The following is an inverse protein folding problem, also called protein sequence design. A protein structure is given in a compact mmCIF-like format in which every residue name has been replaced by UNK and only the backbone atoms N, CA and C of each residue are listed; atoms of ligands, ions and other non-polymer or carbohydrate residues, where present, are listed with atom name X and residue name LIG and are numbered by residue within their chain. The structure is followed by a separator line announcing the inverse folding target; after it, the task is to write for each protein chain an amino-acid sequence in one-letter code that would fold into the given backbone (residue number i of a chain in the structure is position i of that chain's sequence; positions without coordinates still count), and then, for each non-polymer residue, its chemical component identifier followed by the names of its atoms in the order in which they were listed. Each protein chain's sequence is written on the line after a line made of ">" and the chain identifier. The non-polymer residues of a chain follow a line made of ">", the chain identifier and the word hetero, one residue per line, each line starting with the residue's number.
data_IF_725493498915
#
_entry.id   IF_725493498915
#
_cell.length_a   1.000
_cell.length_b   1.000
_cell.length_c   1.000
_cell.angle_alpha   90.00
_cell.angle_beta   90.00
_cell.angle_gamma   90.00
#
_symmetry.space_group_name_H-M   'P 1'
#
loop_
_entity.id
_entity.type
_entity.pdbx_description
1 polymer ?
#
# COMPACT_ATOMS: atom_id res chain seq x y z
N UNK A 1 -17.12 -0.65 -3.50
CA UNK A 1 -17.47 0.16 -4.58
C UNK A 1 -16.80 0.01 -5.55
N UNK A 2 -16.69 -0.20 -6.53
CA UNK A 2 -15.70 -1.01 -7.89
C UNK A 2 -15.40 0.51 -8.47
N UNK A 3 -14.04 0.57 -9.46
CA UNK A 3 -13.43 1.31 -10.02
C UNK A 3 -14.50 2.05 -11.10
N UNK A 4 -15.46 0.99 -11.78
CA UNK A 4 -16.25 1.38 -12.91
C UNK A 4 -17.48 2.30 -12.08
N UNK A 5 -17.92 1.83 -10.85
CA UNK A 5 -19.04 2.95 -9.87
C UNK A 5 -18.59 4.20 -9.06
N UNK A 6 -17.18 4.26 -8.80
CA UNK A 6 -16.28 5.03 -8.34
C UNK A 6 -16.03 6.29 -9.26
N UNK A 7 -15.53 5.92 -10.96
CA UNK A 7 -15.44 6.89 -12.04
C UNK A 7 -17.03 7.30 -11.95
N UNK A 8 -18.02 6.68 -12.31
CA UNK A 8 -19.36 6.88 -12.78
C UNK A 8 -19.79 8.16 -11.44
N UNK A 9 -19.64 7.98 -10.32
CA UNK A 9 -20.36 9.13 -9.23
C UNK A 9 -19.40 10.27 -9.33
N UNK A 10 -17.83 10.24 -9.96
CA UNK A 10 -17.12 11.09 -10.07
C UNK A 10 -17.93 12.13 -11.62
N UNK A 11 -18.43 11.59 -12.72
CA UNK A 11 -18.95 11.75 -13.69
C UNK A 11 -20.40 12.56 -13.18
N UNK A 12 -21.11 12.26 -12.09
CA UNK A 12 -21.90 12.36 -11.85
C UNK A 12 -22.02 13.76 -11.32
N UNK A 13 -20.63 14.26 -10.33
CA UNK A 13 -20.26 14.93 -9.51
C UNK A 13 -19.82 16.40 -10.75
N UNK A 14 -19.02 15.67 -11.39
CA UNK A 14 -18.56 17.03 -12.54
C UNK A 14 -19.45 17.25 -14.12
N UNK A 15 -20.26 16.85 -13.80
CA UNK A 15 -21.67 17.11 -14.99
C UNK A 15 -20.97 16.16 -16.31
N UNK A 16 -20.66 15.21 -15.96
CA UNK A 16 -19.73 14.83 -17.27
C UNK A 16 -20.66 13.42 -17.49
N UNK A 17 -21.15 12.58 -18.69
CA UNK A 17 -22.15 11.40 -18.98
C UNK A 17 -20.80 10.46 -18.29
N UNK A 18 -22.01 9.11 -17.71
CA UNK A 18 -21.62 8.30 -17.47
C UNK A 18 -20.70 7.25 -18.12
N UNK A 19 -19.64 6.20 -17.69
CA UNK A 19 -19.51 5.10 -18.90
C UNK A 19 -20.29 3.69 -18.63
N UNK A 20 -20.19 2.92 -20.02
CA UNK A 20 -20.53 1.82 -19.55
C UNK A 20 -19.18 0.53 -19.05
N UNK A 21 -18.10 0.87 -19.39
CA UNK A 21 -16.73 0.50 -19.12
C UNK A 21 -16.08 1.52 -19.33
N UNK A 22 -14.58 1.88 -18.45
CA UNK A 22 -13.59 2.51 -18.09
C UNK A 22 -12.39 2.00 -18.43
N UNK A 23 -11.82 0.77 -17.76
CA UNK A 23 -10.92 0.12 -18.53
C UNK A 23 -11.07 -0.74 -19.59
N UNK A 24 -9.74 -0.92 -20.14
CA UNK A 24 -9.84 -1.42 -21.77
C UNK A 24 -10.71 -0.79 -23.23
N UNK A 25 -11.49 0.64 -22.28
CA UNK A 25 -11.89 1.50 -23.38
C UNK A 25 -10.85 2.58 -24.24
N UNK A 26 -11.50 2.62 -25.82
CA UNK A 26 -10.64 3.59 -26.27
C UNK A 26 -11.08 4.55 -26.05
N UNK A 27 -12.16 5.36 -25.08
CA UNK A 27 -12.45 6.38 -25.00
C UNK A 27 -10.98 7.21 -24.45
N UNK A 28 -10.71 8.25 -24.46
CA UNK A 28 -9.71 9.42 -24.13
C UNK A 28 -10.15 9.74 -22.62
N UNK A 29 -11.34 9.91 -22.36
CA UNK A 29 -11.90 10.40 -21.15
C UNK A 29 -11.61 9.17 -19.96
N UNK A 30 -12.46 7.88 -20.51
CA UNK A 30 -12.18 7.13 -19.96
C UNK A 30 -11.24 6.32 -19.23
N UNK A 31 -9.97 6.84 -20.18
CA UNK A 31 -8.75 6.23 -20.06
C UNK A 31 -7.74 7.50 -18.92
N UNK A 32 -8.19 8.75 -19.12
CA UNK A 32 -7.92 9.71 -18.55
C UNK A 32 -8.76 9.43 -16.62
N UNK A 33 -9.75 9.04 -16.40
CA UNK A 33 -10.24 9.14 -15.17
C UNK A 33 -9.37 7.97 -14.47
N UNK A 34 -9.10 6.47 -15.08
CA UNK A 34 -8.45 5.28 -15.10
C UNK A 34 -7.26 5.63 -14.27
N UNK A 35 -6.68 6.93 -15.20
CA UNK A 35 -5.38 7.03 -14.52
C UNK A 35 -4.97 8.06 -13.71
N UNK A 36 -6.01 9.01 -13.24
CA UNK A 36 -6.11 9.58 -12.13
C UNK A 36 -7.36 8.85 -11.33
N UNK A 37 -7.90 7.91 -11.25
CA UNK A 37 -7.87 6.47 -10.50
C UNK A 37 -7.09 6.23 -9.74
N UNK A 38 -5.69 5.45 -10.56
CA UNK A 38 -4.21 4.62 -9.92
C UNK A 38 -3.61 5.80 -9.59
N UNK A 39 -3.35 7.11 -9.69
CA UNK A 39 -2.48 7.96 -9.05
C UNK A 39 -3.44 8.40 -7.67
N UNK A 40 -5.10 8.76 -7.35
CA UNK A 40 -5.15 9.04 -6.61
C UNK A 40 -5.24 7.95 -5.41
N UNK A 41 -5.30 6.35 -5.97
CA UNK A 41 -5.34 5.24 -5.02
C UNK A 41 -3.74 4.74 -4.68
N UNK A 42 -2.52 5.14 -5.46
CA UNK A 42 -1.32 4.79 -5.02
C UNK A 42 -0.97 6.06 -4.18
N UNK A 43 -1.67 7.40 -3.77
CA UNK A 43 -1.51 7.98 -2.82
C UNK A 43 -1.76 7.37 -1.47
N UNK A 44 -3.04 7.70 -1.61
CA UNK A 44 -4.09 7.16 -0.43
C UNK A 44 -3.44 5.90 0.11
N UNK A 45 -3.08 4.68 -0.94
CA UNK A 45 -2.39 3.71 -0.25
C UNK A 45 -0.99 3.60 0.80
N UNK A 46 -0.47 5.57 0.24
CA UNK A 46 0.83 5.67 0.46
C UNK A 46 0.99 6.37 2.31
N UNK A 47 -0.09 6.57 1.96
CA UNK A 47 -0.41 7.87 3.25
C UNK A 47 -0.71 7.13 4.60
N UNK A 48 -1.24 5.70 4.68
CA UNK A 48 -1.36 5.17 6.14
C UNK A 48 -0.61 3.63 5.83
N UNK A 49 -0.52 2.93 7.09
CA UNK A 49 -0.99 1.84 7.06
C UNK A 49 -1.96 1.29 7.20
N UNK A 50 -3.02 1.29 6.06
CA UNK A 50 -4.43 0.67 5.62
C UNK A 50 -4.56 -0.62 6.48
N UNK A 51 -5.21 -1.67 7.39
CA UNK A 51 -5.29 -2.52 8.23
C UNK A 51 -5.50 -3.87 7.19
N UNK A 52 -6.23 -3.90 6.31
CA UNK A 52 -6.33 -4.70 5.17
C UNK A 52 -5.32 -4.94 4.42
N UNK A 53 -3.98 -3.83 4.12
CA UNK A 53 -2.69 -3.98 3.61
C UNK A 53 -1.38 -4.56 4.26
N UNK A 54 -1.36 -4.67 5.69
CA UNK A 54 -0.84 -5.45 6.42
C UNK A 54 -0.84 -6.87 6.45
N UNK A 55 0.45 -7.50 6.07
CA UNK A 55 0.75 -8.64 5.88
C UNK A 55 1.67 -9.52 6.97
N UNK A 56 2.10 -10.52 6.94
CA UNK A 56 2.92 -11.29 7.57
C UNK A 56 3.53 -12.01 7.05
N UNK A 57 4.71 -12.44 7.05
CA UNK A 57 5.75 -13.45 6.50
C UNK A 57 6.36 -13.93 7.84
N UNK A 58 6.61 -15.46 7.54
CA UNK A 58 6.88 -16.62 8.36
C UNK A 58 8.08 -16.75 7.49
N UNK A 59 9.60 -17.07 8.25
CA UNK A 59 10.77 -16.80 7.66
C UNK A 59 11.21 -18.50 7.84
N UNK A 60 11.55 -18.79 6.86
CA UNK A 60 12.74 -20.40 6.74
C UNK A 60 13.93 -20.69 7.20
N UNK A 61 14.24 -19.74 6.27
CA UNK A 61 15.86 -19.29 6.09
C UNK A 61 16.49 -18.14 6.00
N UNK A 62 17.89 -17.76 6.05
CA UNK A 62 18.22 -16.33 6.09
C UNK A 62 19.76 -16.89 4.23
N UNK A 63 19.23 -16.13 3.67
CA UNK A 63 18.58 -15.00 3.53
C UNK A 63 17.36 -15.38 2.98
N UNK A 64 16.10 -14.72 2.88
CA UNK A 64 14.93 -14.65 2.84
C UNK A 64 14.49 -13.72 1.83
N UNK A 65 13.75 -14.00 1.06
CA UNK A 65 13.39 -13.17 -0.43
C UNK A 65 12.64 -12.01 0.22
N UNK A 66 12.18 -10.63 -0.26
CA UNK A 66 10.83 -9.95 0.08
C UNK A 66 10.18 -10.57 -0.66
N UNK A 67 8.67 -10.45 -0.18
CA UNK A 67 7.64 -10.74 -0.99
C UNK A 67 7.39 -9.93 -2.18
N UNK A 68 7.08 -10.38 -2.97
CA UNK A 68 6.57 -9.31 -4.70
C UNK A 68 5.64 -8.54 -4.10
N UNK A 69 4.67 -8.72 -2.86
CA UNK A 69 3.58 -7.52 -2.67
C UNK A 69 4.58 -6.63 -1.89
N UNK A 70 5.77 -6.75 -1.29
CA UNK A 70 6.27 -5.76 -0.33
C UNK A 70 6.12 -4.72 -0.62
N UNK A 71 6.18 -3.82 0.49
CA UNK A 71 6.40 -2.19 0.30
C UNK A 71 7.19 -1.17 1.28
N UNK A 72 7.13 -1.97 2.25
CA UNK A 72 8.36 -1.54 3.72
C UNK A 72 7.66 -2.24 4.80
N UNK A 73 8.38 -2.05 5.88
CA UNK A 73 8.62 -2.66 6.97
C UNK A 73 7.09 -1.87 8.03
N UNK A 74 6.23 -2.80 9.07
CA UNK A 74 5.95 -2.11 9.69
C UNK A 74 6.42 -0.90 11.00
N UNK A 75 6.08 0.03 11.13
CA UNK A 75 6.98 0.55 12.10
C UNK A 75 6.95 0.16 13.62
N UNK A 76 8.19 -0.03 14.54
CA UNK A 76 7.62 -0.22 16.29
C UNK A 76 7.92 -2.23 16.24
N UNK A 77 8.34 -2.59 15.13
CA UNK A 77 9.17 -3.65 15.60
C UNK A 77 8.39 -4.87 14.62
N UNK A 78 8.65 -4.58 13.51
CA UNK A 78 8.21 -5.77 12.61
C UNK A 78 9.05 -6.88 12.63
N UNK A 79 10.11 -7.01 12.80
CA UNK A 79 10.81 -8.50 12.55
C UNK A 79 10.94 -8.85 14.30
N UNK A 80 10.09 -9.99 14.51
CA UNK A 80 10.05 -10.56 15.77
C UNK A 80 10.32 -12.16 15.49
N UNK A 81 10.89 -12.69 16.55
CA UNK A 81 10.78 -14.17 16.95
C UNK A 81 9.44 -15.36 16.64
N UNK A 82 9.84 -16.14 16.95
CA UNK A 82 8.05 -16.72 17.42
C UNK A 82 7.79 -16.74 18.84
N UNK A 83 9.29 -16.41 19.68
CA UNK A 83 9.16 -15.81 21.04
C UNK A 83 8.16 -14.78 21.38
N UNK A 84 8.30 -14.30 20.14
CA UNK A 84 8.00 -12.33 20.34
C UNK A 84 9.21 -11.72 20.55
N UNK A 85 10.40 -12.17 20.57
CA UNK A 85 11.73 -11.68 20.80
C UNK A 85 11.56 -10.43 19.70
N UNK A 86 11.82 -9.17 19.73
CA UNK A 86 12.31 -8.23 18.56
C UNK A 86 13.56 -8.68 17.59
N UNK A 87 13.84 -8.70 16.74
CA UNK A 87 15.44 -8.56 16.18
C UNK A 87 15.82 -7.40 15.72
N UNK A 88 16.94 -7.06 16.14
CA UNK A 88 17.21 -5.64 15.94
C UNK A 88 17.53 -5.19 14.27
N UNK A 89 17.31 -4.09 13.94
CA UNK A 89 17.30 -3.36 12.74
C UNK A 89 19.19 -3.59 12.57
N UNK A 90 19.62 -3.49 11.61
CA UNK A 90 20.91 -2.93 11.32
C UNK A 90 20.25 -2.06 9.46
N UNK A 91 20.81 -1.05 9.62
CA UNK A 91 20.42 0.27 8.76
C UNK A 91 22.06 0.81 8.12
N UNK A 92 22.89 0.26 8.56
CA UNK A 92 24.15 0.45 7.19
C UNK A 92 25.01 -0.92 7.24
N UNK A 93 25.58 -0.90 5.81
CA UNK A 93 26.30 -2.00 5.41
C UNK A 93 27.58 -2.26 5.90
N UNK A 94 28.31 -1.44 6.77
CA UNK A 94 29.56 -1.57 7.31
C UNK A 94 29.36 -2.06 8.65
N UNK A 95 28.41 -1.67 9.78
CA UNK A 95 27.86 -1.95 10.64
C UNK A 95 27.52 -3.58 10.19
N UNK A 96 26.76 -3.73 9.40
CA UNK A 96 26.12 -5.33 9.33
C UNK A 96 27.32 -6.18 8.89
N UNK A 97 28.51 -5.89 8.35
CA UNK A 97 29.96 -6.50 8.07
C UNK A 97 30.19 -6.72 9.38
N UNK A 98 30.50 -5.80 10.22
CA UNK A 98 31.10 -6.50 11.66
C UNK A 98 30.03 -6.85 11.82
N UNK A 99 28.26 -6.99 12.49
CA UNK A 99 27.74 -7.99 13.43
C UNK A 99 27.85 -9.50 12.63
N UNK A 100 28.20 -9.63 11.35
CA UNK A 100 28.37 -11.25 10.78
C UNK A 100 29.67 -11.51 10.69
N UNK A 101 30.62 -10.89 11.32
CA UNK A 101 32.04 -11.08 11.38
C UNK A 101 32.43 -11.58 12.95
N UNK A 102 31.31 -10.95 14.00
CA UNK A 102 31.62 -10.96 15.29
C UNK A 102 30.21 -11.79 15.79
N UNK A 103 30.48 -12.95 16.23
CA UNK A 103 29.30 -13.65 17.10
C UNK A 103 28.90 -13.02 17.93
N UNK A 104 26.99 -12.56 17.87
CA UNK A 104 26.49 -12.11 18.92
C UNK A 104 25.16 -13.13 19.31
N UNK A 105 24.88 -12.80 20.42
CA UNK A 105 24.03 -13.85 20.95
C UNK A 105 22.45 -12.48 20.89
N UNK A 106 22.42 -11.46 20.31
CA UNK A 106 21.75 -10.29 20.41
C UNK A 106 21.41 -10.59 18.82
N UNK A 107 20.11 -10.74 18.48
CA UNK A 107 19.51 -11.26 17.00
C UNK A 107 19.79 -9.60 16.23
N UNK A 108 20.10 -10.07 15.30
CA UNK A 108 20.37 -8.62 14.33
C UNK A 108 19.73 -9.26 12.98
N UNK A 109 18.90 -8.27 12.01
CA UNK A 109 17.82 -8.46 10.71
C UNK A 109 18.81 -7.06 9.56
N UNK A 110 19.09 -7.42 8.81
CA UNK A 110 19.49 -6.61 7.73
C UNK A 110 18.61 -6.73 6.21
N UNK A 111 18.14 -5.52 5.61
CA UNK A 111 17.73 -5.38 4.38
C UNK A 111 18.83 -5.10 3.04
N UNK A 112 19.07 -5.70 2.41
CA UNK A 112 19.74 -5.60 1.13
C UNK A 112 19.62 -6.50 -0.30
N UNK A 113 19.38 -5.03 -1.25
CA UNK A 113 19.31 -6.53 -2.48
C UNK A 113 17.85 -7.05 -3.05
N UNK A 114 17.06 -6.40 -1.94
CA UNK A 114 15.65 -7.35 -2.51
C UNK A 114 15.36 -8.45 -1.18
N UNK A 115 16.21 -8.64 -0.03
CA UNK A 115 16.18 -9.89 0.83
C UNK A 115 16.55 -9.53 2.40
N UNK A 116 15.88 -10.26 3.33
CA UNK A 116 16.47 -10.16 4.58
C UNK A 116 17.32 -11.37 4.80
N UNK A 117 18.15 -10.33 5.70
CA UNK A 117 19.23 -11.10 6.34
C UNK A 117 19.61 -11.20 7.84
N UNK A 118 19.72 -12.37 8.35
CA UNK A 118 19.72 -12.65 10.02
C UNK A 118 21.26 -13.02 10.02
N UNK A 119 21.56 -12.08 11.56
CA UNK A 119 22.59 -12.56 12.16
C UNK A 119 22.43 -12.88 13.44
N UNK A 120 22.18 -14.25 14.56
CA UNK A 120 22.94 -15.32 13.27
C UNK A 120 21.69 -16.21 12.81
N UNK A 121 22.28 -16.52 11.95
CA UNK A 121 21.30 -17.31 10.49
C UNK A 121 20.11 -17.75 11.41
N UNK A 122 20.12 -18.44 12.71
CA UNK A 122 19.51 -19.39 13.00
C UNK A 122 18.48 -18.52 14.12
N UNK A 123 18.32 -17.29 13.75
CA UNK A 123 17.62 -16.01 14.33
C UNK A 123 16.47 -15.75 13.00
N UNK A 124 16.48 -16.59 12.09
CA UNK A 124 16.11 -16.47 10.87
C UNK A 124 14.40 -17.43 11.07
N UNK A 125 14.88 -18.58 11.47
CA UNK A 125 14.04 -19.76 11.68
C UNK A 125 12.45 -19.17 12.71
N UNK A 126 11.77 -19.89 11.78
CA UNK A 126 10.29 -19.33 12.55
C UNK A 126 10.23 -17.61 12.79
N UNK A 127 11.18 -16.97 12.63
CA UNK A 127 11.08 -15.28 13.05
C UNK A 127 9.47 -14.74 11.74
N UNK A 128 8.71 -13.83 12.31
CA UNK A 128 7.72 -13.53 11.79
C UNK A 128 8.19 -11.65 11.85
N UNK A 129 7.97 -11.68 9.78
CA UNK A 129 8.21 -10.37 9.58
C UNK A 129 6.84 -9.74 9.29
N UNK A 130 6.34 -8.69 9.84
CA UNK A 130 5.01 -7.65 10.12
C UNK A 130 5.19 -6.59 8.90
N UNK A 131 4.89 -6.79 7.70
CA UNK A 131 5.02 -5.40 6.38
C UNK A 131 3.49 -5.01 5.85
N UNK A 132 3.62 -3.87 5.31
CA UNK A 132 2.90 -3.05 4.61
C UNK A 132 2.90 -3.69 3.22
N UNK A 133 1.64 -4.41 2.28
CA UNK A 133 2.02 -4.36 1.34
C UNK A 133 1.36 -3.23 0.39
N UNK A 134 2.16 -3.04 -1.05
CA UNK A 134 1.79 -2.23 -2.32
C UNK A 134 0.82 -2.83 -3.00
N UNK A 135 0.24 -4.05 -2.26
CA UNK A 135 -1.25 -3.97 -2.82
C UNK A 135 -2.55 -3.34 -2.34
N UNK A 136 -3.00 -2.21 -2.98
CA UNK A 136 -4.13 -2.03 -2.58
C UNK A 136 -5.48 -1.70 -3.29
N UNK A 137 -5.48 -2.77 -4.39
CA UNK A 137 -6.16 -3.50 -5.34
C UNK A 137 -6.56 -4.21 -4.75
N UNK A 138 -8.17 -4.80 -4.73
CA UNK A 138 -8.52 -5.96 -4.67
C UNK A 138 -9.68 -6.41 -6.12
N UNK A 139 -8.96 -7.47 -6.88
CA UNK A 139 -9.71 -7.94 -8.01
C UNK A 139 -10.33 -9.23 -7.25
N UNK A 140 -11.61 -9.46 -7.18
CA UNK A 140 -12.00 -10.59 -7.01
C UNK A 140 -12.79 -11.78 -8.30
N UNK A 141 -12.17 -12.74 -7.97
CA UNK A 141 -11.24 -13.97 -7.62
C UNK A 141 -9.49 -13.87 -7.31
N UNK A 142 -9.14 -12.94 -8.32
CA UNK A 142 -8.12 -13.12 -8.99
C UNK A 142 -6.95 -12.71 -8.16
N UNK A 143 -7.32 -12.11 -6.68
CA UNK A 143 -6.81 -11.34 -5.36
C UNK A 143 -6.00 -10.11 -5.66
N UNK A 144 -5.19 -9.77 -4.93
CA UNK A 144 -4.60 -8.33 -4.17
C UNK A 144 -3.74 -7.98 -5.37
N UNK A 145 -3.72 -6.60 -6.13
CA UNK A 145 -2.77 -6.33 -7.03
C UNK A 145 -2.47 -4.63 -6.58
N UNK A 146 -1.08 -4.23 -7.47
CA UNK A 146 -1.05 -2.56 -7.22
C UNK A 146 -1.49 -1.73 -8.11
N UNK A 147 -2.05 -2.39 -9.71
CA UNK A 147 -2.56 -1.47 -10.72
C UNK A 147 -4.14 -2.22 -11.22
N UNK A 148 -5.14 -1.21 -11.15
CA UNK A 148 -6.41 -1.43 -11.54
C UNK A 148 -6.41 -2.21 -13.08
N UNK A 149 -6.57 -3.36 -12.83
CA UNK A 149 -6.77 -4.37 -14.26
C UNK A 149 -8.37 -4.30 -14.54
N UNK A 150 -9.25 -4.00 -14.02
CA UNK A 150 -10.96 -4.27 -14.51
C UNK A 150 -11.41 -3.09 -13.78
N UNK A 151 -12.91 -2.83 -14.18
CA UNK A 151 -13.86 -2.34 -14.09
C UNK A 151 -14.60 -2.67 -12.54
N UNK A 152 -14.32 -4.10 -12.28
CA UNK A 152 -15.06 -4.48 -11.38
C UNK A 152 -13.64 -4.36 -9.75
N UNK A 153 -12.81 -4.29 -10.04
CA UNK A 153 -11.93 -3.74 -9.15
C UNK A 153 -12.34 -2.96 -8.16
N UNK A 154 -11.67 -3.39 -6.84
CA UNK A 154 -12.21 -2.44 -5.79
C UNK A 154 -10.86 -2.07 -4.95
N UNK A 155 -11.01 -1.16 -3.52
CA UNK A 155 -10.26 -0.46 -2.58
C UNK A 155 -10.05 -1.46 -1.24
N UNK A 156 -8.63 -1.62 -1.28
CA UNK A 156 -8.37 -2.01 0.12
C UNK A 156 -8.29 -0.63 1.19
N UNK A 157 -8.62 0.60 0.48
CA UNK A 157 -9.20 1.95 1.73
C UNK A 157 -10.33 2.22 1.28
N UNK A 158 -11.24 2.84 2.66
CA UNK A 158 -12.49 3.48 1.74
C UNK A 158 -12.69 4.24 0.52
N UNK A 159 -13.43 3.68 -0.08
CA UNK A 159 -13.86 3.80 -1.35
C UNK A 159 -14.28 5.59 -2.21
N UNK A 160 -14.80 6.28 -0.46
CA UNK A 160 -15.10 7.64 -0.91
C UNK A 160 -13.88 8.38 -1.16
N UNK A 161 -12.72 7.74 -0.56
CA UNK A 161 -11.67 8.45 -0.73
C UNK A 161 -10.92 8.83 -2.11
N UNK A 162 -10.94 7.03 -2.48
CA UNK A 162 -10.91 6.94 -4.30
C UNK A 162 -12.09 8.40 -5.34
N UNK A 163 -13.18 8.27 -5.25
CA UNK A 163 -13.60 9.45 -5.48
C UNK A 163 -13.46 10.56 -5.28
N UNK A 164 -13.32 11.23 -3.99
CA UNK A 164 -12.43 12.90 -3.67
C UNK A 164 -11.45 12.89 -4.32
N UNK A 165 -10.32 12.12 -4.41
CA UNK A 165 -9.41 11.69 -4.58
C UNK A 165 -8.73 12.31 -6.19
N UNK A 166 -10.22 11.91 -7.07
CA UNK A 166 -9.87 11.94 -8.64
C UNK A 166 -10.65 13.45 -8.93
N UNK A 167 -11.90 13.49 -8.36
CA UNK A 167 -13.05 15.33 -8.40
C UNK A 167 -11.87 15.88 -8.33
N UNK A 168 -10.99 16.22 -7.35
CA UNK A 168 -9.93 17.35 -6.88
C UNK A 168 -9.01 17.52 -8.31
N UNK A 169 -8.61 16.42 -8.64
CA UNK A 169 -7.32 16.16 -9.91
C UNK A 169 -7.84 16.41 -10.83
N UNK A 170 -8.94 16.17 -11.15
CA UNK A 170 -9.95 16.48 -12.46
C UNK A 170 -10.31 17.98 -12.23
N UNK A 171 -10.63 18.54 -11.62
CA UNK A 171 -10.70 19.85 -11.13
C UNK A 171 -9.60 20.47 -11.94
N UNK A 172 -8.27 20.11 -10.83
CA UNK A 172 -7.05 20.88 -11.16
C UNK A 172 -6.83 20.95 -12.67
N UNK A 173 -6.81 19.49 -13.13
CA UNK A 173 -6.42 19.04 -14.75
C UNK A 173 -7.51 20.08 -15.51
N UNK A 174 -8.37 20.47 -15.25
CA UNK A 174 -9.07 20.95 -15.75
C UNK A 174 -8.70 22.69 -16.07
N UNK A 175 -8.20 23.26 -14.54
CA UNK A 175 -7.93 24.78 -14.46
C UNK A 175 -9.41 25.32 -13.76
N UNK A 176 -10.22 24.12 -12.90
CA UNK A 176 -10.58 24.76 -12.24
C UNK A 176 -10.92 25.31 -10.74
N UNK A 177 -11.13 25.99 -9.96
CA UNK A 177 -11.27 25.82 -8.63
C UNK A 177 -11.28 24.78 -7.75
N UNK A 178 -10.07 23.91 -7.05
CA UNK A 178 -10.48 22.77 -6.60
C UNK A 178 -10.18 22.62 -5.04
N UNK A 179 -9.14 23.69 -4.63
CA UNK A 179 -9.01 23.77 -3.44
C UNK A 179 -9.93 23.04 -1.89
N UNK A 180 -11.03 23.83 -1.97
CA UNK A 180 -11.91 23.43 -1.06
C UNK A 180 -12.34 21.92 -1.18
N UNK A 181 -12.27 21.31 -2.40
CA UNK A 181 -11.92 19.63 -2.80
C UNK A 181 -11.15 18.98 -2.19
N UNK A 182 -10.04 19.65 -2.15
CA UNK A 182 -8.77 18.96 -1.91
C UNK A 182 -8.65 19.31 -0.49
N UNK A 183 -9.22 20.09 0.45
CA UNK A 183 -9.31 20.44 1.39
C UNK A 183 -10.32 19.38 2.75
N UNK A 184 -11.30 19.14 1.87
CA UNK A 184 -12.25 18.25 2.01
C UNK A 184 -11.63 16.53 1.89
N UNK A 185 -10.59 16.39 0.84
CA UNK A 185 -10.23 15.21 0.92
C UNK A 185 -8.94 15.11 1.63
N UNK A 186 -8.53 15.86 1.93
CA UNK A 186 -7.55 15.63 3.43
C UNK A 186 -7.68 15.46 4.47
N UNK A 187 -9.17 16.11 4.47
CA UNK A 187 -9.99 16.12 6.18
C UNK A 187 -10.33 14.85 6.45
N UNK A 188 -11.37 14.60 5.52
CA UNK A 188 -12.22 12.77 5.59
C UNK A 188 -10.55 11.72 5.34
N UNK A 189 -9.92 11.71 4.75
CA UNK A 189 -8.27 11.34 4.93
C UNK A 189 -8.23 11.03 5.99
N UNK A 190 -7.91 12.13 6.90
CA UNK A 190 -6.85 11.85 8.25
C UNK A 190 -8.39 11.32 9.19
N UNK A 191 -9.47 11.77 9.10
CA UNK A 191 -10.89 10.94 9.99
C UNK A 191 -10.73 9.39 9.37
N UNK A 192 -10.69 8.69 8.17
CA UNK A 192 -9.97 7.41 7.45
C UNK A 192 -9.46 7.02 8.27
N UNK A 193 -8.04 7.66 8.71
CA UNK A 193 -6.87 6.96 9.09
C UNK A 193 -7.46 6.67 10.49
N UNK A 194 -7.59 7.28 10.94
CA UNK A 194 -8.08 7.28 12.21
C UNK A 194 -9.30 6.11 12.66
N UNK A 195 -9.99 5.96 11.89
CA UNK A 195 -11.32 4.99 11.83
C UNK A 195 -10.50 3.44 11.73
N UNK A 196 -10.17 3.28 10.61
CA UNK A 196 -8.82 2.49 10.42
C UNK A 196 -8.15 1.62 11.54
N UNK A 197 -7.39 2.77 12.31
CA UNK A 197 -6.17 2.68 13.27
C UNK A 197 -7.38 1.48 14.70
N UNK A 198 -8.35 2.36 14.69
CA UNK A 198 -9.52 1.63 15.70
C UNK A 198 -9.99 0.83 15.12
N UNK A 199 -9.95 -0.06 14.56
CA UNK A 199 -11.15 -1.12 13.82
C UNK A 199 -9.85 -2.27 13.87
N UNK A 200 -8.58 -2.40 14.12
CA UNK A 200 -7.92 -3.24 14.11
C UNK A 200 -7.35 -3.73 15.36
#
# INVERSE_FOLDING_TARGET
>A
MTLLSAVNQVCDIVSLSQFESVYGSNDQNAQTMVAMAQEAGDEIARRADWQKTLKSLTVTASPENFPSNFQRLTPGGAVRKSDGTFIRPVTNSGQWAVIVGVPSTTPYFFMKGGQFLFSPTSAAVSAVIDYVSKNWVLNDPAGEQAIFSADDDTTLFPERLLVKGIVWRWKRQKGLAFEDNLAEFEADLAQEINADREAG
#
